data_IF_755201794108
#
_entry.id   IF_755201794108
#
_cell.length_a   1.000
_cell.length_b   1.000
_cell.length_c   1.000
_cell.angle_alpha   90.00
_cell.angle_beta   90.00
_cell.angle_gamma   90.00
#
_symmetry.space_group_name_H-M   'P 1'
#
loop_
_entity.id
_entity.type
_entity.pdbx_description
1 polymer ?
#
# COMPACT_ATOMS: atom_id res chain seq x y z
N UNK A 1 12.80 -5.27 1.83
CA UNK A 1 14.21 -5.41 2.47
C UNK A 1 14.65 -4.78 3.89
N UNK A 2 15.14 -5.47 5.39
CA UNK A 2 15.34 -4.51 6.05
C UNK A 2 17.18 -4.91 6.29
N UNK A 3 17.30 -4.07 7.11
CA UNK A 3 18.82 -4.33 8.09
C UNK A 3 19.13 -4.36 8.67
N UNK A 4 20.06 -5.22 9.54
CA UNK A 4 19.80 -5.74 11.02
C UNK A 4 19.34 -4.63 11.80
N UNK A 5 19.67 -2.91 11.86
CA UNK A 5 19.59 -2.40 12.59
C UNK A 5 17.86 -2.41 12.34
N UNK A 6 17.57 -3.05 12.06
CA UNK A 6 15.54 -2.89 12.00
C UNK A 6 15.28 -1.62 10.42
N UNK A 7 16.43 -1.07 10.36
CA UNK A 7 16.01 0.44 9.16
C UNK A 7 15.76 -0.12 7.83
N UNK A 8 14.74 -0.02 7.48
CA UNK A 8 14.42 -0.17 5.68
C UNK A 8 15.35 0.17 4.56
N UNK A 9 16.33 -1.10 4.22
CA UNK A 9 17.11 -0.64 3.09
C UNK A 9 16.35 -0.15 1.75
N UNK A 10 15.04 -1.42 1.33
CA UNK A 10 14.35 -0.57 0.32
C UNK A 10 13.10 -1.32 0.09
N UNK A 11 12.36 -1.16 -0.41
CA UNK A 11 10.58 -1.02 -0.65
C UNK A 11 10.46 -1.77 -1.68
N UNK A 12 9.73 -2.55 -1.94
CA UNK A 12 8.81 -3.02 -3.13
C UNK A 12 7.17 -3.17 -2.76
N UNK A 13 6.49 -2.69 -4.28
CA UNK A 13 5.33 -2.90 -3.59
C UNK A 13 4.66 -2.16 -5.00
N UNK A 14 3.19 -2.55 -4.78
CA UNK A 14 1.81 -2.58 -5.89
C UNK A 14 1.11 -1.28 -5.24
N UNK A 15 0.74 -0.44 -6.02
CA UNK A 15 -0.48 -0.07 -5.99
C UNK A 15 -1.07 -0.08 -7.20
N UNK A 16 -2.49 -0.67 -7.13
CA UNK A 16 -3.40 -0.88 -8.62
C UNK A 16 -2.63 -1.56 -9.86
N UNK A 17 -1.94 -0.81 -11.01
CA UNK A 17 -1.29 -1.58 -11.88
C UNK A 17 0.54 -0.88 -11.59
N UNK A 18 0.74 0.19 -10.72
CA UNK A 18 1.76 0.48 -10.39
C UNK A 18 2.87 -0.11 -9.98
N UNK A 19 3.99 -0.19 -9.84
CA UNK A 19 4.91 -1.20 -9.51
C UNK A 19 5.96 -0.17 -8.44
N UNK A 20 5.93 -0.40 -7.22
CA UNK A 20 6.37 1.08 -6.69
C UNK A 20 7.84 0.54 -5.92
N UNK A 21 8.93 1.50 -5.94
CA UNK A 21 10.07 0.86 -5.59
C UNK A 21 10.60 2.08 -4.37
N UNK A 22 10.65 1.47 -3.05
CA UNK A 22 11.08 3.27 -2.26
C UNK A 22 12.61 2.98 -1.48
N UNK A 23 13.62 3.47 -2.06
CA UNK A 23 15.07 3.40 -1.26
C UNK A 23 15.10 4.56 -0.40
N UNK A 24 15.92 4.24 0.56
CA UNK A 24 15.69 5.01 2.50
C UNK A 24 17.01 5.17 2.27
N UNK A 25 17.66 5.62 1.32
CA UNK A 25 19.36 6.25 1.53
C UNK A 25 19.68 7.39 1.38
N UNK A 26 18.38 8.09 0.49
CA UNK A 26 18.90 9.49 0.61
C UNK A 26 17.02 9.88 1.03
N UNK A 27 16.74 10.57 1.72
CA UNK A 27 15.66 11.42 2.26
C UNK A 27 15.28 12.45 0.96
N UNK A 28 13.97 12.98 0.43
CA UNK A 28 13.93 13.57 -0.75
C UNK A 28 13.57 15.35 0.29
N UNK A 29 14.28 16.03 -0.29
CA UNK A 29 13.67 17.45 -0.19
C UNK A 29 12.30 17.22 0.03
N UNK A 30 11.37 17.51 1.06
CA UNK A 30 10.01 17.74 1.73
C UNK A 30 9.49 16.24 2.28
N UNK A 31 9.89 16.12 3.79
CA UNK A 31 9.15 15.53 4.62
C UNK A 31 9.10 13.90 4.60
N UNK A 32 9.60 13.43 3.60
CA UNK A 32 9.18 11.81 3.48
C UNK A 32 10.50 11.17 3.77
N UNK A 33 10.64 10.43 4.30
CA UNK A 33 11.76 9.37 4.88
C UNK A 33 12.40 8.34 3.43
N UNK A 34 11.89 8.59 2.45
CA UNK A 34 12.22 7.52 1.02
C UNK A 34 12.08 8.47 0.48
N UNK A 35 12.68 7.75 -1.13
CA UNK A 35 12.80 8.08 -2.71
C UNK A 35 11.84 7.24 -2.77
N UNK A 36 10.74 7.52 -3.57
CA UNK A 36 9.69 6.90 -4.51
C UNK A 36 9.84 6.48 -5.78
N UNK A 37 10.02 5.86 -6.72
CA UNK A 37 10.44 5.41 -8.11
C UNK A 37 9.61 4.00 -8.37
N UNK A 38 9.19 3.82 -9.52
CA UNK A 38 8.15 2.48 -10.27
C UNK A 38 7.68 2.84 -11.53
N UNK A 39 7.23 2.19 -12.20
CA UNK A 39 6.48 2.22 -12.69
C UNK A 39 5.25 1.73 -13.82
N UNK A 40 4.38 2.70 -14.38
CA UNK A 40 3.06 2.42 -14.19
C UNK A 40 2.40 2.01 -15.47
N UNK A 41 1.22 1.05 -14.94
CA UNK A 41 0.56 0.02 -16.25
C UNK A 41 1.55 -1.26 -16.23
N UNK A 42 2.14 -1.79 -15.52
CA UNK A 42 3.45 -3.05 -15.99
C UNK A 42 2.59 -4.21 -15.38
N UNK A 43 2.34 -3.58 -14.17
CA UNK A 43 1.49 -4.93 -13.17
C UNK A 43 -0.09 -5.15 -13.28
N UNK A 44 -0.63 -5.45 -14.80
CA UNK A 44 -1.97 -5.36 -15.22
C UNK A 44 -2.59 -6.80 -14.50
N UNK A 45 -3.89 -6.79 -14.41
CA UNK A 45 -4.22 -7.73 -13.78
C UNK A 45 -4.73 -9.13 -14.70
N UNK A 46 -4.48 -10.09 -14.18
CA UNK A 46 -4.51 -11.34 -15.29
C UNK A 46 -3.25 -11.77 -15.70
N UNK A 47 -2.31 -11.13 -16.08
CA UNK A 47 -1.28 -10.96 -16.55
C UNK A 47 -0.13 -11.38 -15.83
N UNK A 48 0.73 -12.65 -16.32
CA UNK A 48 2.05 -13.11 -16.14
C UNK A 48 3.33 -12.34 -16.73
N UNK A 49 3.65 -11.74 -15.55
CA UNK A 49 4.77 -10.70 -16.02
C UNK A 49 6.50 -11.17 -15.28
N UNK A 50 7.27 -10.90 -16.05
CA UNK A 50 8.56 -10.63 -15.58
C UNK A 50 9.21 -9.25 -14.82
N UNK A 51 9.57 -9.50 -14.17
CA UNK A 51 9.88 -8.11 -13.47
C UNK A 51 11.70 -8.16 -13.13
N UNK A 52 12.18 -7.47 -13.42
CA UNK A 52 13.72 -7.24 -12.86
C UNK A 52 13.94 -6.00 -12.43
N UNK A 53 14.52 -5.59 -10.92
CA UNK A 53 15.22 -4.47 -10.76
C UNK A 53 16.67 -4.91 -10.69
N UNK A 54 17.15 -3.72 -11.36
CA UNK A 54 18.48 -3.96 -11.49
C UNK A 54 19.35 -2.30 -10.30
N UNK A 55 20.21 -2.55 -9.76
CA UNK A 55 20.41 -1.27 -9.03
C UNK A 55 22.00 -1.42 -8.55
N UNK A 56 22.44 -0.16 -8.69
CA UNK A 56 24.44 -0.28 -8.84
C UNK A 56 24.68 1.31 -8.96
N UNK A 57 25.76 1.40 -9.21
CA UNK A 57 26.58 2.58 -9.52
C UNK A 57 25.71 3.85 -9.81
N UNK A 58 25.13 3.49 -10.97
CA UNK A 58 24.46 4.26 -12.17
C UNK A 58 23.27 4.57 -11.74
N UNK A 59 22.89 4.03 -11.11
CA UNK A 59 20.98 4.35 -10.04
C UNK A 59 20.45 2.76 -10.64
N UNK A 60 19.23 2.75 -10.63
CA UNK A 60 18.36 1.96 -11.01
C UNK A 60 17.34 1.70 -12.17
N UNK A 61 17.04 1.03 -12.37
CA UNK A 61 16.64 0.48 -14.05
C UNK A 61 15.79 -0.58 -13.55
N UNK A 62 14.43 -0.52 -14.13
CA UNK A 62 13.39 -1.28 -14.09
C UNK A 62 13.22 -2.04 -15.32
N UNK A 63 13.41 -3.22 -15.38
CA UNK A 63 12.59 -4.50 -16.63
C UNK A 63 11.48 -4.65 -16.86
N UNK A 64 10.89 -5.01 -17.52
CA UNK A 64 9.90 -5.56 -17.60
C UNK A 64 9.67 -7.02 -18.69
N UNK A 65 10.09 -7.72 -18.84
CA UNK A 65 9.84 -8.73 -19.83
C UNK A 65 10.98 -8.98 -20.38
N UNK A 66 12.09 -8.56 -19.82
CA UNK A 66 13.80 -8.61 -20.32
C UNK A 66 13.75 -7.02 -20.90
N UNK A 67 13.24 -6.22 -20.99
CA UNK A 67 13.05 -5.09 -21.72
C UNK A 67 13.17 -3.39 -20.49
N UNK A 68 14.35 -2.80 -20.69
CA UNK A 68 14.22 -1.66 -20.18
C UNK A 68 13.03 -0.54 -20.27
N UNK A 69 12.36 -0.53 -19.13
CA UNK A 69 10.92 0.37 -19.27
C UNK A 69 11.07 2.05 -18.44
N UNK A 70 12.23 2.30 -17.57
CA UNK A 70 12.32 3.28 -16.27
C UNK A 70 14.29 2.86 -16.27
N UNK A 71 14.54 4.32 -16.18
CA UNK A 71 15.88 4.23 -16.02
C UNK A 71 15.76 5.54 -14.45
N UNK A 72 16.59 5.09 -13.32
CA UNK A 72 16.52 6.34 -12.32
C UNK A 72 17.74 6.07 -11.79
N UNK A 73 18.68 7.21 -12.14
CA UNK A 73 20.29 7.29 -12.58
C UNK A 73 20.76 7.72 -10.57
N UNK A 74 19.79 8.73 -10.41
CA UNK A 74 20.15 9.21 -8.99
C UNK A 74 19.46 8.67 -7.19
N UNK A 75 18.73 7.34 -7.90
CA UNK A 75 18.26 6.62 -6.71
C UNK A 75 19.24 4.79 -6.88
N UNK A 76 19.78 4.55 -5.63
CA UNK A 76 20.26 3.27 -5.37
C UNK A 76 19.37 2.53 -4.13
N UNK A 77 18.95 1.47 -4.16
CA UNK A 77 18.48 0.75 -3.38
C UNK A 77 19.35 0.19 -1.91
N UNK A 78 20.54 -0.06 -1.94
CA UNK A 78 21.66 -0.52 -1.20
C UNK A 78 22.75 1.25 -1.24
N UNK A 79 23.26 1.43 0.25
CA UNK A 79 24.53 2.60 0.08
C UNK A 79 25.46 2.11 -0.82
N UNK A 80 26.36 3.16 -0.73
CA UNK A 80 27.87 2.43 -1.45
C UNK A 80 28.82 1.67 -1.56
N UNK A 81 28.70 1.06 -0.46
CA UNK A 81 29.63 -0.16 0.46
C UNK A 81 28.84 -1.06 1.02
N UNK A 82 27.28 -0.94 0.85
CA UNK A 82 26.61 -2.17 2.07
C UNK A 82 26.23 -3.41 1.14
N UNK A 83 26.50 -4.23 1.86
CA UNK A 83 26.35 -5.86 0.82
C UNK A 83 25.22 -6.50 1.75
N UNK A 84 24.49 -7.18 1.10
CA UNK A 84 23.10 -8.36 1.41
C UNK A 84 23.43 -9.06 2.66
N UNK A 85 24.55 -8.84 2.84
CA UNK A 85 24.99 -9.55 4.17
C UNK A 85 23.95 -8.99 5.74
N UNK A 86 22.93 -10.65 6.07
CA UNK A 86 22.29 -9.55 7.74
C UNK A 86 21.07 -8.91 7.45
N UNK A 87 21.16 -8.89 5.79
CA UNK A 87 20.05 -8.37 5.42
C UNK A 87 18.35 -9.17 5.87
N UNK A 88 17.32 -9.17 6.26
CA UNK A 88 15.60 -9.60 6.41
C UNK A 88 15.11 -9.41 4.84
N UNK A 89 14.70 -10.33 4.31
CA UNK A 89 13.49 -10.30 3.28
C UNK A 89 12.31 -10.86 3.65
N UNK A 90 11.28 -9.80 3.44
CA UNK A 90 10.56 -10.60 3.22
C UNK A 90 8.59 -10.01 2.29
N UNK A 91 8.16 -11.29 1.74
CA UNK A 91 7.56 -11.27 0.65
C UNK A 91 6.63 -11.56 0.91
N UNK A 92 5.14 -11.01 -0.01
CA UNK A 92 4.15 -11.27 0.10
C UNK A 92 3.22 -10.12 0.39
N UNK A 93 3.91 -9.66 1.64
CA UNK A 93 3.19 -8.21 2.72
C UNK A 93 4.72 -7.57 3.24
N UNK A 94 4.24 -6.42 3.33
CA UNK A 94 5.15 -5.36 4.53
C UNK A 94 5.40 -6.30 6.05
N UNK A 95 6.02 -6.26 6.50
CA UNK A 95 6.66 -6.50 8.37
C UNK A 95 5.31 -6.40 8.91
N UNK A 96 4.98 -5.40 8.72
CA UNK A 96 3.92 -5.14 10.14
C UNK A 96 2.22 -5.51 9.41
N UNK A 97 2.45 -6.60 8.38
CA UNK A 97 1.41 -6.82 7.61
C UNK A 97 0.27 -5.83 6.95
N UNK A 98 0.48 -4.31 6.88
CA UNK A 98 -0.08 -3.49 6.70
C UNK A 98 -0.73 -3.25 5.08
N UNK A 99 -0.08 -3.64 4.20
CA UNK A 99 0.59 -3.55 2.33
C UNK A 99 0.65 -5.11 1.94
N UNK A 100 -0.73 -6.10 1.78
CA UNK A 100 -0.25 -7.09 1.20
C UNK A 100 0.22 -7.15 -0.33
N UNK A 101 0.88 -7.65 -1.24
CA UNK A 101 0.77 -7.99 -2.61
C UNK A 101 -0.47 -8.71 -2.94
N UNK A 102 -0.75 -7.75 -3.77
CA UNK A 102 -1.90 -8.52 -4.74
C UNK A 102 -1.55 -9.11 -6.15
N UNK A 103 -2.07 -10.11 -6.34
CA UNK A 103 -1.43 -11.63 -6.83
C UNK A 103 -1.11 -12.46 -6.64
N UNK A 104 -0.17 -13.33 -7.56
CA UNK A 104 1.26 -14.48 -7.13
C UNK A 104 1.90 -14.22 -7.75
N UNK A 105 3.17 -14.62 -6.92
CA UNK A 105 4.47 -14.65 -7.05
C UNK A 105 4.96 -16.03 -7.45
N UNK A 106 5.41 -16.32 -8.60
CA UNK A 106 6.06 -17.30 -9.26
C UNK A 106 6.90 -17.87 -8.39
N UNK A 107 8.26 -17.08 -8.34
CA UNK A 107 9.82 -17.10 -8.33
C UNK A 107 10.15 -16.08 -7.57
N UNK A 108 11.53 -15.77 -6.68
CA UNK A 108 11.97 -15.09 -6.50
C UNK A 108 13.66 -14.96 -7.11
N UNK A 109 14.01 -14.16 -7.05
CA UNK A 109 16.32 -14.54 -7.10
C UNK A 109 16.49 -13.43 -6.96
N UNK A 110 17.74 -13.28 -6.03
CA UNK A 110 18.54 -12.40 -5.50
C UNK A 110 19.62 -12.38 -6.18
N UNK A 111 20.64 -11.44 -6.64
CA UNK A 111 21.72 -11.48 -6.99
C UNK A 111 22.60 -10.25 -6.27
N UNK A 112 23.94 -10.66 -6.32
CA UNK A 112 25.15 -10.08 -5.18
C UNK A 112 25.31 -8.99 -6.34
N UNK A 113 25.29 -8.86 -7.54
CA UNK A 113 26.03 -7.80 -8.26
C UNK A 113 24.40 -7.26 -9.30
N UNK A 114 25.08 -6.09 -9.57
CA UNK A 114 24.21 -5.27 -10.77
C UNK A 114 24.26 -6.20 -11.98
N UNK A 115 23.10 -6.22 -12.77
CA UNK A 115 23.32 -7.06 -14.15
C UNK A 115 23.44 -6.19 -15.39
N UNK A 116 23.57 -6.05 -16.25
CA UNK A 116 23.63 -5.65 -17.29
C UNK A 116 22.27 -5.68 -18.16
N UNK A 117 21.91 -4.50 -18.89
CA UNK A 117 20.14 -4.96 -19.45
C UNK A 117 20.61 -6.19 -20.32
N UNK A 118 21.71 -6.13 -21.14
CA UNK A 118 22.11 -7.38 -22.13
C UNK A 118 21.76 -9.04 -21.23
N UNK A 119 22.17 -8.76 -20.17
CA UNK A 119 22.31 -10.08 -19.26
C UNK A 119 20.31 -9.98 -18.69
N UNK A 120 19.77 -9.30 -18.37
CA UNK A 120 18.42 -9.48 -18.01
C UNK A 120 17.74 -9.67 -19.12
N UNK A 121 17.94 -9.17 -20.46
CA UNK A 121 17.15 -9.94 -21.56
C UNK A 121 17.28 -11.39 -21.98
N UNK A 122 18.95 -11.57 -21.50
CA UNK A 122 19.43 -13.37 -21.76
C UNK A 122 18.47 -14.03 -20.72
N UNK A 123 17.95 -13.27 -19.71
CA UNK A 123 17.70 -14.25 -18.59
C UNK A 123 16.07 -13.43 -18.20
N UNK A 124 15.27 -13.28 -19.03
CA UNK A 124 13.68 -12.63 -19.31
C UNK A 124 12.97 -13.90 -19.15
N UNK A 125 12.98 -15.08 -19.45
CA UNK A 125 12.26 -16.34 -19.15
C UNK A 125 12.65 -17.06 -18.31
N UNK A 126 12.10 -16.92 -16.66
CA UNK A 126 12.07 -17.67 -15.96
C UNK A 126 12.15 -19.34 -15.87
N UNK A 127 12.63 -20.25 -15.62
CA UNK A 127 12.80 -21.62 -15.59
C UNK A 127 11.34 -22.06 -15.21
N UNK A 128 11.22 -23.38 -15.04
CA UNK A 128 10.07 -23.98 -14.16
C UNK A 128 10.00 -23.56 -12.74
N UNK A 129 8.29 -22.77 -12.70
CA UNK A 129 8.01 -22.56 -11.28
C UNK A 129 8.14 -21.10 -11.00
N UNK A 130 9.07 -20.32 -12.10
CA UNK A 130 9.11 -18.71 -12.62
C UNK A 130 10.21 -18.08 -11.54
N UNK A 131 11.45 -19.05 -11.00
CA UNK A 131 12.52 -18.94 -10.29
C UNK A 131 13.44 -18.96 -11.84
N UNK A 132 14.72 -17.56 -11.64
CA UNK A 132 16.00 -18.32 -12.46
C UNK A 132 16.53 -19.07 -12.48
N UNK A 133 16.83 -19.79 -13.08
CA UNK A 133 17.81 -21.55 -13.02
C UNK A 133 19.50 -20.64 -12.09
N UNK A 134 19.29 -21.42 -10.92
CA UNK A 134 20.92 -21.04 -10.78
C UNK A 134 21.66 -22.35 -11.00
N UNK A 135 22.53 -22.40 -11.50
CA UNK A 135 23.64 -23.36 -11.86
C UNK A 135 24.50 -22.78 -10.67
N UNK A 136 24.82 -24.06 -9.46
CA UNK A 136 26.64 -24.22 -8.84
C UNK A 136 27.27 -23.51 -9.71
N UNK A 137 27.93 -22.41 -9.51
CA UNK A 137 29.81 -22.05 -10.28
C UNK A 137 29.23 -21.11 -11.22
N UNK A 138 28.15 -20.61 -12.10
CA UNK A 138 28.10 -19.79 -12.99
C UNK A 138 27.55 -18.28 -12.96
N UNK A 139 26.75 -18.45 -12.38
CA UNK A 139 26.00 -17.20 -11.76
C UNK A 139 25.63 -17.34 -10.31
N UNK A 140 25.88 -16.35 -9.16
CA UNK A 140 26.08 -16.58 -7.66
C UNK A 140 24.27 -15.84 -7.31
N UNK A 141 23.25 -16.15 -7.51
CA UNK A 141 22.41 -15.90 -6.68
C UNK A 141 22.88 -16.05 -5.48
N UNK A 142 22.22 -14.51 -4.74
CA UNK A 142 22.28 -15.02 -3.16
C UNK A 142 21.06 -15.11 -2.20
N UNK A 143 19.88 -15.30 -3.23
CA UNK A 143 18.90 -16.11 -2.64
C UNK A 143 18.08 -16.77 -4.10
N UNK A 144 17.46 -17.79 -4.40
CA UNK A 144 16.36 -18.00 -5.06
C UNK A 144 15.37 -19.21 -4.40
N UNK A 145 13.81 -18.41 -4.88
CA UNK A 145 12.95 -19.06 -4.19
C UNK A 145 12.18 -19.58 -5.10
N UNK A 146 11.15 -20.51 -5.50
CA UNK A 146 9.96 -21.10 -5.60
C UNK A 146 9.09 -20.94 -5.13
N UNK A 147 7.55 -20.68 -5.82
CA UNK A 147 6.40 -20.58 -4.80
C UNK A 147 5.84 -21.94 -5.09
N UNK A 148 5.89 -22.69 -5.97
CA UNK A 148 5.18 -23.95 -6.51
C UNK A 148 5.77 -24.63 -5.55
N UNK A 149 4.31 -25.55 -5.57
CA UNK A 149 4.67 -27.15 -5.18
C UNK A 149 5.77 -27.60 -3.39
N UNK A 150 5.60 -26.05 -1.99
CA UNK A 150 5.98 -26.02 -1.15
C UNK A 150 5.12 -26.55 0.12
N UNK A 151 5.41 -27.11 0.69
CA UNK A 151 4.91 -28.11 1.97
C UNK A 151 5.10 -27.22 3.75
N UNK A 152 4.43 -27.06 4.44
CA UNK A 152 4.95 -26.92 5.66
C UNK A 152 4.99 -24.84 5.72
N UNK A 153 5.68 -25.06 6.61
CA UNK A 153 6.44 -23.47 7.20
C UNK A 153 7.49 -23.18 6.37
N UNK A 154 8.90 -24.12 5.97
CA UNK A 154 9.96 -23.22 5.55
C UNK A 154 9.65 -23.56 4.00
N UNK A 155 10.74 -22.55 3.48
CA UNK A 155 10.51 -22.27 1.84
C UNK A 155 12.23 -22.38 1.44
N UNK A 156 12.78 -23.78 0.85
CA UNK A 156 14.22 -23.52 0.90
C UNK A 156 14.71 -22.86 0.11
N UNK A 157 15.98 -22.66 0.14
CA UNK A 157 16.58 -21.16 -0.83
C UNK A 157 17.70 -22.59 -1.54
N UNK A 158 17.26 -22.07 -3.15
CA UNK A 158 17.27 -22.90 -4.09
C UNK A 158 18.96 -22.52 -4.63
N UNK A 159 19.32 -21.32 -4.09
CA UNK A 159 20.43 -20.67 -4.82
C UNK A 159 22.19 -21.27 -3.75
N UNK A 160 21.70 -22.48 -2.90
CA UNK A 160 22.73 -22.99 -2.08
C UNK A 160 23.52 -22.22 -0.54
N UNK A 161 23.08 -20.58 -0.62
CA UNK A 161 22.92 -19.85 0.00
C UNK A 161 22.80 -20.08 1.59
N UNK A 162 21.99 -21.27 1.62
CA UNK A 162 20.73 -21.50 2.75
C UNK A 162 20.39 -20.47 3.63
N UNK A 163 19.47 -19.47 2.76
CA UNK A 163 18.87 -18.06 3.17
C UNK A 163 17.47 -18.80 3.04
N UNK A 164 17.01 -20.02 3.68
CA UNK A 164 15.74 -20.37 3.63
C UNK A 164 14.36 -19.37 4.02
N UNK A 165 13.50 -19.06 3.52
CA UNK A 165 12.36 -18.71 4.01
C UNK A 165 11.57 -19.42 4.66
N UNK A 166 11.08 -18.69 6.36
CA UNK A 166 9.75 -19.01 7.49
C UNK A 166 8.76 -18.19 6.61
N UNK A 167 7.70 -19.34 6.37
CA UNK A 167 6.62 -18.91 6.27
C UNK A 167 5.32 -19.10 7.84
N UNK A 168 4.89 -17.96 8.69
CA UNK A 168 3.96 -18.02 9.72
C UNK A 168 2.93 -19.19 9.28
N UNK A 169 2.50 -20.30 10.01
CA UNK A 169 1.33 -20.87 9.94
C UNK A 169 -0.25 -20.08 10.07
N UNK A 170 0.36 -18.57 11.35
CA UNK A 170 -0.87 -17.95 11.13
C UNK A 170 0.03 -16.62 11.33
N UNK A 171 -0.82 -15.74 10.32
CA UNK A 171 -0.71 -14.06 10.39
C UNK A 171 -1.41 -13.71 11.30
N UNK A 172 -1.12 -12.53 12.09
CA UNK A 172 -1.61 -12.29 13.40
C UNK A 172 -1.80 -10.56 12.84
N UNK A 173 -3.37 -10.40 12.88
CA UNK A 173 -2.90 -9.03 12.41
C UNK A 173 -3.02 -7.52 13.60
N UNK A 174 -2.09 -7.36 13.92
CA UNK A 174 -2.41 -6.18 15.50
C UNK A 174 -2.86 -4.69 14.58
N UNK A 175 -4.25 -5.11 14.68
CA UNK A 175 -4.86 -3.54 14.35
C UNK A 175 -5.30 -2.69 15.19
N UNK A 176 -4.85 -1.55 15.49
CA UNK A 176 -5.65 -1.04 16.25
C UNK A 176 -6.71 0.14 15.97
N UNK A 177 -8.01 -0.22 16.22
CA UNK A 177 -9.45 0.56 15.81
C UNK A 177 -9.08 2.09 16.46
N UNK A 178 -9.64 2.89 14.83
CA UNK A 178 -9.05 4.26 14.98
C UNK A 178 -7.70 4.68 15.40
N UNK A 179 -6.52 4.04 15.18
CA UNK A 179 -5.09 4.31 14.79
C UNK A 179 -5.35 6.00 14.51
N UNK A 180 -4.37 6.52 14.90
CA UNK A 180 -3.69 8.03 14.39
C UNK A 180 -2.34 7.21 13.08
N UNK A 181 -2.75 8.39 12.15
CA UNK A 181 -1.52 8.25 11.09
C UNK A 181 -0.32 8.33 11.70
N UNK A 182 0.15 6.37 11.79
CA UNK A 182 1.25 7.09 11.70
C UNK A 182 2.20 6.92 10.73
N UNK A 183 2.77 8.05 10.59
CA UNK A 183 3.73 8.50 9.51
C UNK A 183 3.40 7.90 8.01
N UNK A 184 2.38 7.65 7.38
CA UNK A 184 1.57 7.85 6.26
C UNK A 184 1.08 8.77 5.86
N UNK A 185 1.78 9.67 5.29
CA UNK A 185 1.45 10.87 5.05
C UNK A 185 0.26 10.72 3.88
N UNK A 186 -1.20 11.01 4.81
CA UNK A 186 -2.62 11.43 4.23
C UNK A 186 -2.28 12.51 3.47
N UNK A 187 -3.44 12.11 1.87
CA UNK A 187 -3.55 13.24 1.22
C UNK A 187 -4.19 13.71 0.90
N UNK A 188 -4.12 15.02 0.88
CA UNK A 188 -5.61 16.08 0.96
C UNK A 188 -6.48 15.81 0.00
N UNK A 189 -6.69 15.02 -1.05
CA UNK A 189 -7.17 14.66 -1.58
C UNK A 189 -8.43 13.44 -0.38
N UNK A 190 -7.91 12.67 0.45
CA UNK A 190 -8.13 11.74 0.80
C UNK A 190 -9.55 12.27 1.77
N UNK A 191 -8.62 13.77 2.62
CA UNK A 191 -9.64 14.60 3.69
C UNK A 191 -11.24 14.93 2.92
N UNK A 192 -10.44 15.68 1.29
CA UNK A 192 -11.77 16.15 0.20
C UNK A 192 -12.56 15.29 0.54
N UNK A 193 -12.23 13.65 0.24
CA UNK A 193 -13.14 13.07 -0.41
C UNK A 193 -13.91 12.53 1.21
N UNK A 194 -13.84 12.28 1.84
CA UNK A 194 -14.14 12.05 3.09
C UNK A 194 -15.48 13.18 3.16
N UNK A 195 -14.66 14.35 3.13
CA UNK A 195 -15.70 15.71 3.17
C UNK A 195 -16.85 15.69 2.16
N UNK A 196 -16.33 15.44 1.29
CA UNK A 196 -17.72 15.29 0.19
C UNK A 196 -18.16 14.12 -0.42
N UNK A 197 -17.89 12.90 0.49
CA UNK A 197 -18.87 11.82 0.23
C UNK A 197 -19.75 11.90 1.35
N UNK A 198 -19.44 12.33 3.28
CA UNK A 198 -20.68 12.75 3.69
C UNK A 198 -21.38 13.80 3.82
N UNK A 199 -21.17 15.08 3.26
CA UNK A 199 -22.10 16.14 3.38
C UNK A 199 -23.13 15.81 2.52
N UNK A 200 -23.15 15.58 1.22
CA UNK A 200 -24.70 14.93 1.03
C UNK A 200 -25.41 14.20 1.86
N UNK A 201 -25.22 13.20 2.52
CA UNK A 201 -25.69 12.10 3.76
C UNK A 201 -25.73 13.15 4.76
N UNK A 202 -25.24 14.09 4.99
CA UNK A 202 -25.54 15.18 6.33
C UNK A 202 -26.65 15.88 5.96
N UNK A 203 -26.68 16.25 4.82
CA UNK A 203 -27.79 17.53 4.35
C UNK A 203 -29.06 16.73 4.27
N UNK A 204 -29.22 15.29 3.32
CA UNK A 204 -30.32 14.76 3.12
C UNK A 204 -31.03 14.18 4.62
N UNK A 205 -30.20 13.62 5.53
CA UNK A 205 -30.35 13.31 6.59
C UNK A 205 -31.38 14.44 7.47
N UNK A 206 -30.75 15.45 7.31
CA UNK A 206 -30.76 16.74 8.30
C UNK A 206 -32.01 17.65 7.45
N UNK A 207 -32.36 17.38 6.18
CA UNK A 207 -33.80 17.91 5.35
C UNK A 207 -34.65 16.79 5.35
N UNK A 208 -34.73 15.55 5.56
CA UNK A 208 -35.63 14.72 5.90
C UNK A 208 -36.42 14.90 7.08
N UNK A 209 -35.63 15.29 7.96
CA UNK A 209 -35.86 15.33 9.09
C UNK A 209 -37.18 16.75 9.38
N UNK A 210 -35.96 18.05 9.26
CA UNK A 210 -36.84 18.97 9.01
C UNK A 210 -38.17 19.04 8.15
N UNK A 211 -38.31 17.97 7.14
CA UNK A 211 -39.69 18.15 6.66
C UNK A 211 -40.50 17.11 7.39
N UNK A 212 -40.14 16.30 8.35
CA UNK A 212 -40.54 15.47 8.87
C UNK A 212 -41.71 16.52 10.25
N UNK A 213 -41.18 17.43 10.66
CA UNK A 213 -41.41 18.67 11.28
C UNK A 213 -41.29 18.30 13.11
N UNK A 214 -40.44 16.68 13.51
CA UNK A 214 -40.61 16.50 14.66
C UNK A 214 -39.38 17.02 15.31
N UNK A 215 -38.33 17.01 15.00
CA UNK A 215 -37.10 17.60 16.37
C UNK A 215 -37.33 19.47 15.59
N UNK A 216 -36.54 19.95 16.71
CA UNK A 216 -36.47 21.16 15.99
C UNK A 216 -35.34 21.21 15.23
N UNK A 217 -35.40 22.04 14.36
CA UNK A 217 -34.26 22.80 13.36
C UNK A 217 -32.78 22.28 13.88
N UNK A 218 -32.23 22.40 15.31
CA UNK A 218 -31.14 22.59 16.01
C UNK A 218 -31.30 20.95 15.83
N UNK A 219 -31.94 20.13 16.60
CA UNK A 219 -32.49 18.91 16.96
C UNK A 219 -31.74 18.05 15.72
N UNK A 220 -32.31 18.12 14.60
CA UNK A 220 -32.25 18.02 13.05
C UNK A 220 -31.31 17.85 12.37
N UNK A 221 -30.29 18.76 12.70
CA UNK A 221 -28.69 19.27 12.51
C UNK A 221 -27.96 18.03 13.75
N UNK A 222 -28.02 18.07 14.79
CA UNK A 222 -27.05 17.33 15.65
C UNK A 222 -27.64 16.02 15.43
N UNK A 223 -28.62 15.25 15.24
CA UNK A 223 -29.11 13.96 14.62
C UNK A 223 -28.42 13.52 13.46
N UNK A 224 -28.25 14.68 12.62
CA UNK A 224 -28.02 14.22 10.98
C UNK A 224 -26.24 14.15 11.42
N UNK A 225 -25.48 14.88 12.46
CA UNK A 225 -24.21 14.69 12.19
C UNK A 225 -23.96 13.30 13.43
N UNK A 226 -24.70 13.00 14.41
CA UNK A 226 -24.82 12.24 15.10
C UNK A 226 -24.42 10.47 14.41
N UNK A 227 -26.14 10.35 13.76
CA UNK A 227 -26.02 9.50 12.60
C UNK A 227 -25.09 9.56 11.73
N UNK A 228 -24.39 10.40 11.10
CA UNK A 228 -22.88 10.42 10.46
C UNK A 228 -21.54 9.84 11.21
N UNK A 229 -21.75 10.43 12.06
CA UNK A 229 -20.62 9.59 12.80
C UNK A 229 -20.86 7.97 13.25
N UNK A 230 -21.95 7.93 13.44
CA UNK A 230 -22.42 6.62 14.13
C UNK A 230 -22.08 5.48 12.64
N UNK A 231 -22.42 6.03 11.57
CA UNK A 231 -22.23 5.42 10.57
C UNK A 231 -20.72 5.35 9.71
N UNK A 232 -19.96 6.12 10.48
CA UNK A 232 -18.18 6.49 9.86
C UNK A 232 -18.01 5.71 10.82
N UNK A 233 -18.25 5.36 12.14
CA UNK A 233 -17.43 4.56 13.07
C UNK A 233 -17.80 3.14 12.89
N UNK A 234 -19.03 3.09 12.33
CA UNK A 234 -19.34 1.38 12.16
C UNK A 234 -18.69 1.36 10.86
N UNK A 235 -18.42 1.82 10.15
CA UNK A 235 -16.88 1.15 8.60
C UNK A 235 -15.73 1.14 9.07
N UNK A 236 -15.20 2.53 10.23
CA UNK A 236 -13.80 2.04 10.56
C UNK A 236 -13.96 0.89 11.58
N UNK A 237 -14.70 0.35 12.63
CA UNK A 237 -14.87 -0.47 13.16
C UNK A 237 -14.65 -1.77 12.25
N UNK A 238 -15.58 -2.14 10.98
CA UNK A 238 -15.53 -3.08 10.13
C UNK A 238 -14.54 -2.98 9.37
N UNK A 239 -13.23 -1.90 9.16
CA UNK A 239 -12.10 -1.91 8.54
C UNK A 239 -10.86 -2.87 9.05
N UNK A 240 -11.07 -2.77 10.65
CA UNK A 240 -10.71 -4.02 11.65
C UNK A 240 -10.45 -5.30 11.00
N UNK A 241 -11.31 -5.49 10.43
CA UNK A 241 -11.68 -7.02 10.05
C UNK A 241 -11.10 -7.00 8.21
N UNK A 242 -10.95 -6.07 8.30
CA UNK A 242 -11.03 -6.19 6.40
C UNK A 242 -9.66 -5.94 5.83
N UNK A 243 -8.67 -7.09 5.29
CA UNK A 243 -7.19 -7.13 5.11
C UNK A 243 -6.57 -5.95 4.03
N UNK A 244 -5.71 -5.79 3.99
CA UNK A 244 -5.02 -4.21 3.44
C UNK A 244 -6.08 -2.73 3.97
N UNK A 245 -6.73 -2.84 4.87
CA UNK A 245 -7.59 -1.73 5.04
C UNK A 245 -6.90 -1.19 6.52
N UNK A 246 -7.20 -0.30 6.90
CA UNK A 246 -6.50 0.28 8.21
C UNK A 246 -7.77 1.27 8.92
N UNK A 247 -8.22 1.42 9.63
CA UNK A 247 -9.47 2.50 10.56
C UNK A 247 -8.32 3.02 11.23
N UNK A 248 -9.26 4.86 10.93
CA UNK A 248 -8.74 5.80 11.12
C UNK A 248 -9.52 6.54 11.68
N UNK A 249 -9.16 7.27 12.89
CA UNK A 249 -9.48 8.14 13.32
C UNK A 249 -10.04 9.89 12.45
N UNK A 250 -8.88 9.89 11.81
CA UNK A 250 -8.91 11.07 10.81
C UNK A 250 -10.12 11.16 9.78
N UNK A 251 -10.65 9.76 9.85
CA UNK A 251 -11.17 9.49 8.42
C UNK A 251 -12.92 9.63 9.46
N UNK A 252 -12.75 8.90 10.41
CA UNK A 252 -14.06 9.37 11.20
C UNK A 252 -14.61 10.94 11.92
N UNK A 253 -13.27 11.77 11.94
CA UNK A 253 -13.44 12.81 12.05
C UNK A 253 -14.21 13.74 10.93
N UNK A 254 -13.51 13.16 10.15
CA UNK A 254 -13.20 14.30 8.42
C UNK A 254 -14.83 13.52 7.68
N UNK A 255 -15.33 12.39 7.87
CA UNK A 255 -16.33 12.38 7.58
C UNK A 255 -17.98 12.86 8.15
N UNK A 256 -17.50 12.86 9.57
CA UNK A 256 -18.33 13.68 10.73
C UNK A 256 -18.49 15.12 10.38
N UNK A 257 -17.29 15.73 10.11
CA UNK A 257 -17.47 17.22 9.98
C UNK A 257 -18.18 17.26 8.33
N UNK A 258 -17.94 16.20 7.23
CA UNK A 258 -18.77 15.95 5.82
C UNK A 258 -20.26 16.20 6.47
N UNK A 259 -20.40 15.61 7.10
CA UNK A 259 -21.90 15.16 7.85
C UNK A 259 -22.44 16.75 8.46
N UNK A 260 -21.60 17.48 8.99
CA UNK A 260 -21.99 18.57 9.76
C UNK A 260 -22.10 19.81 8.66
N UNK A 261 -21.00 19.99 8.26
CA UNK A 261 -21.13 20.71 6.76
C UNK A 261 -22.56 20.50 6.02
N UNK A 262 -22.97 19.39 5.71
CA UNK A 262 -24.39 18.66 4.67
C UNK A 262 -25.20 19.11 5.55
N UNK A 263 -25.43 19.08 6.96
CA UNK A 263 -26.42 18.87 8.02
C UNK A 263 -26.59 20.69 8.29
N UNK A 264 -25.69 20.92 7.83
CA UNK A 264 -25.61 23.20 8.36
C UNK A 264 -26.57 23.92 6.77
N UNK A 265 -25.97 23.13 5.39
CA UNK A 265 -26.71 23.87 4.64
C UNK A 265 -28.29 23.69 4.68
N UNK A 266 -28.73 22.37 4.57
CA UNK A 266 -29.98 22.13 5.17
C UNK A 266 -30.71 22.56 6.03
N UNK A 267 -30.01 22.93 7.13
CA UNK A 267 -30.72 23.67 8.37
C UNK A 267 -31.01 25.39 7.83
N UNK A 268 -29.78 25.91 7.68
CA UNK A 268 -30.23 27.01 6.86
C UNK A 268 -30.86 27.23 5.54
N UNK A 269 -31.06 26.29 4.78
CA UNK A 269 -31.86 26.06 3.37
C UNK A 269 -33.82 26.32 4.14
N UNK A 270 -33.71 25.01 5.16
CA UNK A 270 -34.78 25.17 5.90
C UNK A 270 -35.24 26.43 6.60
N UNK A 271 -34.50 27.15 7.49
CA UNK A 271 -34.39 28.68 8.17
C UNK A 271 -34.58 29.86 7.28
N UNK A 272 -34.30 29.75 5.87
CA UNK A 272 -34.66 30.57 4.49
C UNK A 272 -35.62 30.24 3.71
N UNK A 273 -36.12 29.42 3.72
CA UNK A 273 -37.36 28.77 2.91
C UNK A 273 -38.60 27.93 3.52
N UNK A 274 -38.66 28.54 5.05
CA UNK A 274 -39.45 27.65 6.21
C UNK A 274 -40.95 27.60 5.51
N UNK A 275 -41.62 28.36 4.63
CA UNK A 275 -42.91 28.48 3.68
C UNK A 275 -42.95 27.31 3.06
N UNK A 276 -42.37 26.33 3.00
CA UNK A 276 -42.47 25.00 1.93
C UNK A 276 -42.52 24.20 3.07
N UNK A 277 -41.91 23.86 4.17
CA UNK A 277 -41.61 22.63 5.01
C UNK A 277 -42.86 22.39 5.75
N UNK A 278 -43.78 23.39 5.86
CA UNK A 278 -44.90 23.65 6.87
C UNK A 278 -46.66 22.78 5.78
N UNK A 279 -46.02 22.49 4.65
CA UNK A 279 -47.23 21.59 4.13
C UNK A 279 -46.84 20.14 4.16
#
# INVERSE_FOLDING_TARGET
MRRNDGSEAFYLGQWKSYLIVRSFNTPPSKGKPYREIGAGGVLAAGRKIFVALVSGPHGTDIHIDGQPVKNYPDVRLLRENETLEGHSVYLGNSPDLSCPWAGTVMGFTLFGRAWTSAEVTEHQAPGEGGALPCRRGQVAAVANYRFDGFAGESIVDLSGSANDLWKPARLVFDKRPLGLPNGHSFSGSDVTLNLLGFAPFGFMVCLRLLMRGKPSPRGCFFLAVSLGFAVSLAIELTQVWLPGRDSSLLDLTTNTMGSAIGGAMAYHLGRAYGTWLKR
#
